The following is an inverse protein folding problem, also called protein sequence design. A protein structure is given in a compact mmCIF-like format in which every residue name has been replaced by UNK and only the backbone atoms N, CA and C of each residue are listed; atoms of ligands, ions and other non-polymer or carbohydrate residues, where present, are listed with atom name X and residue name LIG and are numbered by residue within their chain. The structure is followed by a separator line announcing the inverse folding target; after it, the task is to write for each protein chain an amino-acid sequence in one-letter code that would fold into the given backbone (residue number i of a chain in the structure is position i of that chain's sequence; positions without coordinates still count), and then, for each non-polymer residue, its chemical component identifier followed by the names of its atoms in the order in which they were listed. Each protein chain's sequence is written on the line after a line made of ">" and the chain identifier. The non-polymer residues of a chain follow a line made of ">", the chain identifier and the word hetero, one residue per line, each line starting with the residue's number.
data_IF_651242578422
#
_entry.id   IF_651242578422
#
_cell.length_a   1.000
_cell.length_b   1.000
_cell.length_c   1.000
_cell.angle_alpha   90.00
_cell.angle_beta   90.00
_cell.angle_gamma   90.00
#
_symmetry.space_group_name_H-M   'P 1'
#
loop_
_entity.id
_entity.type
_entity.pdbx_description
1 polymer ?
#
# COMPACT_ATOMS: atom_id res chain seq x y z
N UNK A 1 56.77 6.62 64.67
CA UNK A 1 55.66 6.75 63.72
C UNK A 1 54.68 5.73 63.99
N UNK A 2 53.95 4.78 64.97
CA UNK A 2 53.37 3.73 64.94
C UNK A 2 52.50 3.43 63.49
N UNK A 3 52.45 2.07 63.10
CA UNK A 3 51.64 1.25 62.31
C UNK A 3 50.37 2.25 61.89
N UNK A 4 49.99 2.56 62.74
CA UNK A 4 48.44 3.22 62.62
C UNK A 4 47.96 4.38 62.32
N UNK A 5 49.44 5.25 62.49
CA UNK A 5 49.28 6.46 61.78
C UNK A 5 49.98 6.64 59.84
N UNK A 6 51.10 5.98 60.48
CA UNK A 6 51.42 5.56 59.11
C UNK A 6 50.40 5.03 57.85
N UNK A 7 49.39 4.38 58.41
CA UNK A 7 48.02 3.86 57.70
C UNK A 7 47.60 4.47 57.63
N UNK A 8 46.88 5.40 58.35
CA UNK A 8 45.50 6.57 58.10
C UNK A 8 46.27 7.75 57.31
N UNK A 9 47.97 8.03 57.29
CA UNK A 9 48.68 9.04 56.12
C UNK A 9 48.28 8.42 55.10
N UNK A 10 48.99 7.30 54.61
CA UNK A 10 48.78 6.51 53.53
C UNK A 10 47.20 6.68 52.78
N UNK A 11 45.95 6.29 53.80
CA UNK A 11 44.70 6.56 53.31
C UNK A 11 44.30 7.78 53.05
N UNK A 12 45.15 8.72 53.25
CA UNK A 12 44.48 10.45 53.59
C UNK A 12 45.32 10.78 52.30
N UNK A 13 46.32 10.40 51.96
CA UNK A 13 47.46 11.25 51.20
C UNK A 13 46.21 11.30 49.54
N UNK A 14 45.92 10.44 49.32
CA UNK A 14 44.95 10.39 47.70
C UNK A 14 43.48 11.58 48.32
N UNK A 15 43.32 11.47 49.06
CA UNK A 15 41.79 12.35 49.85
C UNK A 15 42.40 13.61 49.98
N UNK A 16 43.20 14.31 50.02
CA UNK A 16 44.38 15.39 49.89
C UNK A 16 43.89 16.20 48.56
N UNK A 17 43.96 15.22 47.56
CA UNK A 17 43.32 16.12 46.03
C UNK A 17 41.39 16.63 46.13
N UNK A 18 41.35 16.19 46.79
CA UNK A 18 39.40 16.17 47.10
C UNK A 18 39.00 17.72 48.16
N UNK A 19 40.42 17.71 48.97
CA UNK A 19 40.30 18.74 50.12
C UNK A 19 40.04 20.19 49.44
N UNK A 20 39.15 20.38 50.35
CA UNK A 20 38.68 22.02 49.61
C UNK A 20 39.61 23.58 50.13
N UNK A 21 40.13 24.34 49.32
CA UNK A 21 40.99 25.13 49.50
C UNK A 21 40.02 25.88 50.33
N UNK A 22 38.77 26.51 50.40
CA UNK A 22 38.59 27.33 50.86
C UNK A 22 36.84 26.91 51.34
N UNK A 23 36.24 26.62 52.36
CA UNK A 23 35.15 26.24 52.88
C UNK A 23 33.86 26.71 51.95
N UNK A 24 33.13 26.26 51.24
CA UNK A 24 32.28 26.06 49.89
C UNK A 24 31.07 27.16 50.62
N UNK A 25 30.64 28.26 49.90
CA UNK A 25 29.58 28.98 50.70
C UNK A 25 28.32 28.15 50.43
N UNK A 26 27.39 28.36 51.89
CA UNK A 26 26.09 27.78 52.08
C UNK A 26 25.06 28.70 51.70
N UNK A 27 24.14 27.86 50.82
CA UNK A 27 23.37 28.64 49.55
C UNK A 27 21.65 28.40 51.23
N UNK A 28 21.43 29.17 51.04
CA UNK A 28 20.25 29.72 51.92
C UNK A 28 19.07 28.75 51.55
N UNK A 29 18.69 28.22 52.66
CA UNK A 29 17.54 27.20 52.33
C UNK A 29 16.14 27.47 52.43
N UNK A 30 15.15 28.37 51.47
CA UNK A 30 14.15 28.83 51.76
C UNK A 30 13.40 27.90 52.68
N UNK A 31 12.35 28.46 53.52
CA UNK A 31 11.53 27.90 55.07
C UNK A 31 10.50 27.04 54.31
N UNK A 32 10.12 26.73 53.28
CA UNK A 32 9.39 25.55 53.29
C UNK A 32 9.92 24.38 52.68
N UNK A 33 10.81 24.65 52.80
CA UNK A 33 11.80 23.33 51.50
C UNK A 33 11.58 22.53 52.05
N UNK A 34 11.15 21.12 52.14
CA UNK A 34 10.55 19.99 52.05
C UNK A 34 11.88 19.23 52.91
N UNK A 35 11.70 18.68 54.25
CA UNK A 35 12.56 17.99 55.00
C UNK A 35 12.99 16.96 54.21
N UNK A 36 14.35 16.98 54.07
CA UNK A 36 15.23 15.85 53.22
C UNK A 36 14.77 14.53 53.68
N UNK A 37 14.55 13.53 53.49
CA UNK A 37 14.35 12.07 53.70
C UNK A 37 15.98 11.51 54.34
N UNK A 38 15.99 10.81 55.33
CA UNK A 38 17.63 10.47 55.37
C UNK A 38 17.50 9.48 54.77
N UNK A 39 18.98 9.13 54.15
CA UNK A 39 18.45 7.93 53.16
C UNK A 39 19.45 6.65 54.63
N UNK A 40 18.53 5.35 54.50
CA UNK A 40 18.87 4.32 55.16
C UNK A 40 19.74 3.27 54.83
N UNK A 41 20.59 2.65 55.39
CA UNK A 41 21.48 1.80 55.32
C UNK A 41 20.91 0.61 54.28
N UNK A 42 19.56 -0.05 54.68
CA UNK A 42 19.06 -1.01 54.29
C UNK A 42 18.62 -0.76 53.16
N UNK A 43 18.66 0.81 52.22
CA UNK A 43 17.73 0.96 50.92
C UNK A 43 19.11 0.81 50.10
N UNK A 44 20.61 1.33 50.73
CA UNK A 44 21.14 1.47 49.99
C UNK A 44 22.00 -0.13 49.57
N UNK A 45 21.74 -1.19 50.61
CA UNK A 45 22.24 -2.60 50.55
C UNK A 45 21.33 -3.06 49.63
N UNK A 46 20.11 -2.96 49.68
CA UNK A 46 18.99 -3.57 48.66
C UNK A 46 19.49 -2.99 47.24
N UNK A 47 19.69 -1.80 46.77
CA UNK A 47 20.00 -0.92 45.67
C UNK A 47 21.18 -2.20 45.08
N UNK A 48 22.38 -1.61 45.58
CA UNK A 48 23.68 -2.56 45.81
C UNK A 48 23.66 -3.69 44.99
N UNK A 49 22.87 -4.36 46.30
CA UNK A 49 22.16 -5.78 45.62
C UNK A 49 21.78 -6.35 44.69
N UNK A 50 20.80 -5.57 43.75
CA UNK A 50 20.03 -5.51 42.53
C UNK A 50 20.70 -4.83 41.51
N UNK A 51 21.93 -4.72 41.36
CA UNK A 51 22.54 -3.86 40.51
C UNK A 51 22.62 -5.16 39.28
N UNK A 52 22.95 -4.62 38.24
CA UNK A 52 22.86 -5.81 36.95
C UNK A 52 24.50 -5.77 36.56
N UNK A 53 25.25 -6.91 36.97
CA UNK A 53 26.48 -7.20 36.59
C UNK A 53 27.15 -7.17 35.18
N UNK A 54 26.16 -6.87 34.30
CA UNK A 54 26.40 -6.75 32.96
C UNK A 54 26.21 -5.58 31.74
N UNK A 55 25.72 -4.73 33.60
CA UNK A 55 25.43 -2.84 33.16
C UNK A 55 27.03 -2.35 32.83
N UNK A 56 27.45 -1.68 32.13
CA UNK A 56 28.34 -1.01 32.11
C UNK A 56 28.94 -0.06 33.42
N UNK A 57 30.40 -0.27 33.74
CA UNK A 57 30.89 0.73 34.90
C UNK A 57 30.73 1.99 34.67
N UNK A 58 30.29 2.84 36.11
CA UNK A 58 29.93 4.09 36.19
C UNK A 58 31.69 4.96 35.66
N UNK A 59 31.73 6.31 36.07
CA UNK A 59 33.00 6.91 35.32
C UNK A 59 34.16 6.96 36.66
N UNK A 60 33.58 5.95 36.99
CA UNK A 60 34.77 5.65 38.59
C UNK A 60 35.22 4.02 38.11
N UNK A 61 34.71 3.51 36.82
CA UNK A 61 35.36 2.12 36.60
C UNK A 61 34.87 1.05 37.70
N UNK A 62 34.41 1.38 38.41
CA UNK A 62 34.41 0.23 39.01
C UNK A 62 33.04 -0.84 38.59
N UNK A 63 33.44 -1.64 38.56
CA UNK A 63 31.95 -3.25 37.80
C UNK A 63 31.52 -3.24 38.87
N UNK A 64 29.92 -3.22 38.45
CA UNK A 64 28.56 -3.48 39.19
C UNK A 64 28.52 -4.83 39.74
N UNK A 65 29.44 -5.89 39.20
CA UNK A 65 29.81 -6.87 40.04
C UNK A 65 30.13 -6.77 41.35
N UNK A 66 31.03 -6.20 41.31
CA UNK A 66 32.12 -5.24 42.60
C UNK A 66 31.17 -5.18 43.73
N UNK A 67 30.41 -3.71 43.17
CA UNK A 67 29.72 -3.19 43.89
C UNK A 67 28.48 -4.19 44.48
N UNK A 68 27.78 -4.93 44.02
CA UNK A 68 26.94 -6.34 44.20
C UNK A 68 27.52 -6.91 45.29
N UNK A 69 28.71 -7.40 45.22
CA UNK A 69 29.02 -8.84 46.16
C UNK A 69 29.63 -8.00 47.40
N UNK A 70 30.28 -6.26 47.57
CA UNK A 70 30.43 -6.20 48.65
C UNK A 70 29.20 -5.48 48.94
N UNK A 71 28.03 -5.36 48.51
CA UNK A 71 26.96 -4.57 49.22
C UNK A 71 26.76 -3.96 50.42
N UNK A 72 26.64 -5.23 51.58
CA UNK A 72 26.80 -5.30 52.80
C UNK A 72 27.94 -4.42 53.39
N UNK A 73 28.95 -4.76 53.04
CA UNK A 73 30.18 -3.19 53.88
C UNK A 73 30.13 -2.37 53.27
N UNK A 74 29.49 -1.93 52.06
CA UNK A 74 29.68 -0.69 50.89
C UNK A 74 28.08 0.29 51.64
N UNK A 75 27.19 -0.59 52.40
CA UNK A 75 25.76 0.31 52.70
C UNK A 75 26.11 1.59 53.70
N UNK A 76 26.67 1.47 54.73
CA UNK A 76 27.00 2.19 55.69
C UNK A 76 28.35 2.98 55.59
N UNK A 77 28.76 2.90 54.83
CA UNK A 77 30.06 4.55 54.47
C UNK A 77 28.99 5.02 53.37
N UNK A 78 28.24 4.02 52.41
CA UNK A 78 27.41 4.83 51.40
C UNK A 78 26.52 5.74 51.39
N UNK A 79 25.65 5.31 52.73
CA UNK A 79 24.61 6.14 53.57
C UNK A 79 24.78 7.34 54.13
N UNK A 80 26.32 6.98 54.67
CA UNK A 80 26.41 8.33 55.57
C UNK A 80 27.21 9.49 54.76
N UNK A 81 27.71 9.30 53.28
CA UNK A 81 28.15 9.94 51.85
C UNK A 81 27.15 11.14 51.64
N UNK A 82 26.09 10.14 51.06
CA UNK A 82 25.01 10.48 50.56
C UNK A 82 24.16 11.49 51.43
N UNK A 83 23.63 11.20 53.21
CA UNK A 83 23.10 11.93 54.17
C UNK A 83 23.74 12.95 54.22
N UNK A 84 25.30 12.90 54.54
CA UNK A 84 26.08 14.35 54.79
C UNK A 84 26.51 15.27 53.39
N UNK A 85 26.28 14.84 52.23
CA UNK A 85 25.90 15.22 51.30
C UNK A 85 24.81 16.20 51.11
N UNK A 86 23.61 15.51 51.23
CA UNK A 86 22.23 15.89 51.71
C UNK A 86 22.20 17.58 52.56
N UNK A 87 22.53 16.91 53.68
CA UNK A 87 23.04 17.88 55.01
C UNK A 87 23.63 19.53 54.49
N UNK A 88 24.68 19.02 54.24
CA UNK A 88 25.72 20.23 53.82
C UNK A 88 24.99 20.79 52.23
N UNK A 89 24.22 20.06 51.80
CA UNK A 89 23.69 20.43 50.48
C UNK A 89 25.02 20.58 49.34
N UNK A 90 26.07 19.96 49.51
CA UNK A 90 27.06 19.37 48.80
C UNK A 90 26.87 18.39 47.74
N UNK A 91 26.54 18.37 46.29
CA UNK A 91 27.09 17.31 45.22
C UNK A 91 28.41 17.25 45.02
N UNK A 92 28.90 16.70 44.42
CA UNK A 92 30.49 16.69 44.12
C UNK A 92 30.58 16.98 42.96
N UNK A 93 30.98 17.91 41.80
CA UNK A 93 30.70 18.32 41.26
C UNK A 93 30.78 17.38 39.71
N UNK A 94 31.83 16.18 39.74
CA UNK A 94 31.62 14.87 39.04
C UNK A 94 30.19 14.38 38.84
N UNK A 95 29.28 14.18 39.70
CA UNK A 95 27.83 13.78 39.49
C UNK A 95 27.05 14.53 39.00
N UNK A 96 27.38 15.73 38.32
CA UNK A 96 27.17 16.75 37.32
C UNK A 96 27.79 16.79 36.11
N UNK A 97 28.33 15.82 36.07
CA UNK A 97 28.76 15.82 35.02
C UNK A 97 28.48 14.21 34.08
N UNK A 98 27.88 13.83 32.88
CA UNK A 98 27.42 12.65 32.63
C UNK A 98 28.29 12.72 30.99
N UNK A 99 29.08 12.14 30.24
CA UNK A 99 29.60 11.87 29.07
C UNK A 99 28.77 11.15 28.50
N UNK A 100 27.26 11.68 27.72
CA UNK A 100 26.56 10.83 27.23
C UNK A 100 26.61 11.05 25.21
N UNK A 101 27.66 9.80 25.11
CA UNK A 101 27.52 9.36 23.41
C UNK A 101 26.58 9.27 23.42
N UNK A 102 25.80 10.22 22.44
CA UNK A 102 24.61 9.87 21.46
C UNK A 102 24.95 8.59 20.21
N UNK A 103 24.47 8.09 21.07
CA UNK A 103 24.59 6.39 19.56
C UNK A 103 23.42 6.57 19.14
N UNK A 104 23.48 7.60 17.41
CA UNK A 104 22.43 7.16 16.82
C UNK A 104 21.57 6.13 16.61
N UNK A 105 20.90 6.18 17.14
CA UNK A 105 20.04 4.91 16.81
C UNK A 105 19.42 5.03 15.12
N UNK A 106 19.74 3.62 14.69
CA UNK A 106 19.77 3.86 13.11
C UNK A 106 18.34 3.35 12.93
N UNK A 107 17.57 4.47 12.25
CA UNK A 107 16.18 4.14 11.51
C UNK A 107 16.01 3.21 10.99
N UNK A 108 17.05 2.27 9.99
CA UNK A 108 17.16 0.72 9.50
C UNK A 108 17.03 -0.40 10.41
N UNK A 109 16.96 -0.08 11.84
CA UNK A 109 17.25 -1.31 12.81
C UNK A 109 15.88 -2.08 12.55
N UNK A 110 14.68 -1.25 12.33
CA UNK A 110 13.55 -2.12 12.60
C UNK A 110 12.93 -3.05 11.17
N UNK A 111 13.92 -2.60 10.42
CA UNK A 111 13.84 -3.60 8.76
C UNK A 111 12.62 -2.92 7.71
N UNK A 112 12.59 -1.14 7.78
CA UNK A 112 11.28 -0.75 7.69
C UNK A 112 10.87 -1.01 5.85
N UNK A 113 11.78 -1.54 4.95
CA UNK A 113 11.64 -1.47 3.85
C UNK A 113 11.00 -3.04 3.57
N UNK A 114 9.76 -3.42 2.24
CA UNK A 114 9.44 -4.06 2.42
C UNK A 114 10.09 -4.99 0.69
N UNK A 115 9.30 -6.22 0.77
CA UNK A 115 9.87 -6.41 -1.00
C UNK A 115 11.39 -6.90 -0.65
N UNK A 116 12.54 -7.15 0.07
CA UNK A 116 13.72 -7.28 -0.32
C UNK A 116 14.46 -5.94 -0.53
N UNK A 117 13.63 -4.69 -0.23
CA UNK A 117 14.33 -3.58 0.01
C UNK A 117 15.38 -3.19 0.36
N UNK A 118 15.85 -2.15 0.19
CA UNK A 118 17.80 -1.88 1.17
C UNK A 118 17.50 -1.04 1.92
N UNK A 119 17.70 -0.71 3.16
CA UNK A 119 16.86 0.25 4.11
C UNK A 119 18.45 0.88 3.98
N UNK A 120 18.49 2.47 3.59
CA UNK A 120 19.64 3.28 3.42
C UNK A 120 19.24 4.33 4.85
N UNK A 121 20.08 4.03 5.87
CA UNK A 121 19.84 5.43 6.92
C UNK A 121 20.59 6.97 6.42
N UNK A 122 19.48 8.11 7.25
CA UNK A 122 19.57 9.07 6.59
C UNK A 122 20.31 9.66 8.21
N UNK A 123 21.17 9.71 9.08
CA UNK A 123 21.39 10.24 10.55
C UNK A 123 21.21 11.57 10.28
N UNK A 124 21.44 12.48 9.90
CA UNK A 124 21.74 13.43 9.71
C UNK A 124 20.18 14.62 10.06
N UNK A 125 18.88 13.65 9.63
CA UNK A 125 17.70 14.06 9.62
C UNK A 125 16.86 12.76 10.59
N UNK A 126 17.55 12.30 10.93
CA UNK A 126 17.08 10.40 11.80
C UNK A 126 15.82 10.44 10.97
N UNK A 127 15.99 9.71 9.97
CA UNK A 127 15.48 9.41 9.21
C UNK A 127 15.89 8.44 7.80
N UNK A 128 14.97 7.78 6.87
CA UNK A 128 16.15 6.33 5.93
C UNK A 128 15.04 6.70 4.69
N UNK A 129 15.37 5.97 3.90
CA UNK A 129 14.70 5.87 2.71
C UNK A 129 15.18 4.37 1.94
N UNK A 130 13.81 3.42 1.13
CA UNK A 130 14.56 2.69 0.91
C UNK A 130 14.94 2.44 -0.81
N UNK A 131 15.99 1.55 -1.19
CA UNK A 131 16.02 1.39 -2.33
C UNK A 131 15.60 0.05 -3.02
N UNK A 132 14.39 0.42 -3.73
CA UNK A 132 13.57 -0.72 -3.88
C UNK A 132 14.17 -1.87 -4.79
N UNK A 133 13.67 -3.12 -4.19
CA UNK A 133 13.87 -4.36 -5.83
C UNK A 133 13.70 -3.97 -6.86
N UNK A 134 14.11 -4.76 -8.25
CA UNK A 134 13.42 -4.08 -9.28
C UNK A 134 11.88 -4.95 -9.42
N UNK A 135 10.69 -4.09 -10.18
CA UNK A 135 9.67 -4.99 -10.28
C UNK A 135 8.87 -4.17 -8.46
N UNK A 136 9.53 -3.37 -7.68
CA UNK A 136 9.04 -2.51 -6.74
C UNK A 136 8.81 -1.49 -6.32
N UNK A 137 8.16 -0.70 -5.78
CA UNK A 137 8.15 0.77 -5.48
C UNK A 137 7.58 1.38 -4.72
N UNK A 138 7.43 2.67 -4.31
CA UNK A 138 6.93 3.04 -2.95
C UNK A 138 7.72 3.64 -2.01
N UNK A 139 7.66 3.97 -0.90
CA UNK A 139 7.99 4.65 0.39
C UNK A 139 9.12 3.69 0.36
N UNK A 140 8.75 2.73 0.77
CA UNK A 140 8.80 1.45 1.61
C UNK A 140 8.89 -0.07 0.52
N UNK A 141 8.57 0.22 -0.73
CA UNK A 141 8.78 -0.56 -1.29
C UNK A 141 7.61 -1.87 -1.88
N UNK A 142 6.41 -1.21 -0.94
CA UNK A 142 5.41 -1.91 -0.67
C UNK A 142 4.67 -2.37 -1.78
N UNK A 143 4.68 -1.44 -2.66
CA UNK A 143 4.16 -1.78 -4.16
C UNK A 143 4.57 -2.47 -5.39
N UNK A 144 4.37 -3.88 -5.89
CA UNK A 144 4.20 -3.78 -7.45
C UNK A 144 4.35 -3.17 -8.41
N UNK A 145 5.47 -2.76 -9.07
CA UNK A 145 5.64 -1.75 -10.05
C UNK A 145 5.03 -2.53 -11.27
N UNK A 146 5.21 -4.30 -11.62
CA UNK A 146 4.93 -4.39 -12.97
C UNK A 146 3.29 -5.44 -12.31
N UNK A 147 2.45 -4.76 -12.40
CA UNK A 147 1.31 -5.56 -12.02
C UNK A 147 -0.09 -4.90 -12.82
N UNK A 148 -0.25 -4.22 -13.08
CA UNK A 148 -0.95 -2.96 -14.23
C UNK A 148 -0.08 -1.97 -14.97
N UNK A 149 -0.62 -1.58 -15.95
CA UNK A 149 -0.33 -0.64 -16.32
C UNK A 149 0.02 0.76 -16.17
N UNK A 150 -1.18 0.56 -14.93
CA UNK A 150 -1.36 1.75 -13.81
C UNK A 150 -0.49 1.72 -13.00
N UNK A 151 0.04 0.78 -12.50
CA UNK A 151 1.32 0.56 -11.81
C UNK A 151 2.35 0.60 -11.46
N UNK A 152 2.67 0.64 -13.04
CA UNK A 152 3.87 0.63 -13.86
C UNK A 152 4.15 2.08 -14.05
N UNK A 153 3.04 2.54 -14.05
CA UNK A 153 2.68 4.37 -14.41
C UNK A 153 2.64 5.09 -13.33
N UNK A 154 2.27 4.47 -12.03
CA UNK A 154 2.55 4.90 -11.25
C UNK A 154 3.96 5.05 -10.01
N UNK A 155 4.22 3.99 -10.96
CA UNK A 155 6.00 3.60 -9.99
C UNK A 155 6.89 4.48 -11.03
N UNK A 156 6.51 4.64 -12.61
CA UNK A 156 7.47 4.97 -13.66
C UNK A 156 7.06 6.05 -14.44
N UNK A 157 7.23 7.43 -13.68
CA UNK A 157 6.02 8.56 -13.90
C UNK A 157 6.52 8.78 -15.61
N UNK A 158 7.53 8.79 -15.82
CA UNK A 158 8.29 8.58 -17.38
C UNK A 158 8.19 7.54 -18.26
N UNK A 159 7.03 6.59 -17.55
CA UNK A 159 6.95 5.66 -18.95
C UNK A 159 6.32 5.78 -20.00
N UNK A 160 6.74 5.62 -21.19
CA UNK A 160 5.85 5.79 -22.72
C UNK A 160 5.07 4.92 -23.11
N UNK A 161 4.06 5.08 -23.64
CA UNK A 161 3.09 4.10 -24.90
C UNK A 161 4.02 3.26 -25.05
N UNK A 162 3.75 1.92 -24.88
CA UNK A 162 4.52 1.05 -25.59
C UNK A 162 4.05 -0.54 -25.06
N UNK A 163 4.04 -1.31 -25.24
CA UNK A 163 4.20 -3.04 -24.69
C UNK A 163 5.42 -3.41 -23.46
N UNK A 164 4.14 -3.54 -22.65
CA UNK A 164 4.82 -4.00 -21.41
C UNK A 164 4.06 -5.42 -20.41
N UNK A 165 5.46 -6.37 -20.28
CA UNK A 165 5.29 -7.76 -19.59
C UNK A 165 4.36 -7.40 -18.27
N UNK A 166 3.40 -7.66 -17.96
CA UNK A 166 2.51 -7.15 -16.59
C UNK A 166 2.14 -8.91 -16.11
N UNK A 167 1.73 -8.59 -14.98
CA UNK A 167 1.73 -9.64 -14.16
C UNK A 167 0.18 -9.83 -12.89
N UNK A 168 -0.85 -9.35 -13.04
CA UNK A 168 -1.83 -8.77 -12.31
C UNK A 168 -1.91 -9.49 -10.79
N UNK A 169 -2.11 -10.92 -11.09
CA UNK A 169 -2.63 -11.79 -9.81
C UNK A 169 -0.79 -12.53 -9.24
N UNK A 170 0.12 -12.01 -9.45
CA UNK A 170 1.21 -11.77 -8.90
C UNK A 170 2.00 -13.69 -8.79
N UNK A 171 2.54 -13.49 -8.41
CA UNK A 171 3.65 -14.72 -7.95
C UNK A 171 2.78 -16.31 -8.23
N UNK A 172 2.83 -17.35 -8.68
CA UNK A 172 2.34 -18.02 -7.95
C UNK A 172 0.67 -18.77 -8.66
N UNK A 173 0.40 -17.34 -9.49
CA UNK A 173 -0.58 -17.19 -10.28
C UNK A 173 -0.88 -17.45 -11.28
N UNK A 174 -1.54 -16.99 -12.72
CA UNK A 174 -1.21 -17.20 -13.89
C UNK A 174 -0.11 -16.33 -14.50
N UNK A 175 0.59 -16.65 -15.55
CA UNK A 175 1.90 -16.72 -15.94
C UNK A 175 1.58 -15.06 -16.37
N UNK A 176 3.07 -14.22 -16.47
CA UNK A 176 2.80 -12.90 -16.76
C UNK A 176 2.49 -12.51 -18.62
N UNK A 177 2.04 -11.75 -18.74
CA UNK A 177 1.63 -11.38 -20.23
C UNK A 177 1.86 -10.29 -20.45
N UNK A 178 2.61 -9.96 -21.95
CA UNK A 178 2.76 -8.79 -22.73
C UNK A 178 1.51 -8.37 -22.83
N UNK A 179 0.77 -6.53 -22.31
CA UNK A 179 0.30 -5.98 -23.34
C UNK A 179 0.73 -4.86 -23.47
N UNK A 180 -0.52 -3.84 -24.41
CA UNK A 180 0.13 -2.44 -24.88
C UNK A 180 -0.70 -1.99 -23.39
N UNK A 181 0.42 -0.83 -23.07
CA UNK A 181 0.10 0.40 -22.02
C UNK A 181 0.11 1.57 -22.88
N UNK A 182 -1.12 2.19 -22.82
CA UNK A 182 -1.47 3.76 -23.11
C UNK A 182 -1.11 4.44 -22.03
N UNK A 183 0.18 5.27 -21.78
CA UNK A 183 0.49 5.78 -20.63
C UNK A 183 0.24 7.01 -20.79
N UNK A 184 -0.76 7.66 -21.72
CA UNK A 184 -1.24 9.57 -22.01
C UNK A 184 -2.50 9.05 -22.02
N UNK A 185 -3.69 8.11 -22.22
CA UNK A 185 -4.84 7.98 -21.92
C UNK A 185 -5.79 8.67 -20.40
N UNK A 186 -6.45 8.61 -20.54
CA UNK A 186 -7.21 9.17 -19.33
C UNK A 186 -6.52 10.13 -18.06
N UNK A 187 -5.90 10.97 -18.66
CA UNK A 187 -4.93 11.52 -17.61
C UNK A 187 -3.51 11.17 -17.43
N UNK A 188 -3.18 9.97 -18.22
CA UNK A 188 -1.98 9.58 -18.35
C UNK A 188 -1.50 8.39 -16.86
N UNK A 189 -2.81 7.81 -16.09
CA UNK A 189 -2.77 6.79 -15.75
C UNK A 189 -2.48 5.62 -16.09
N UNK A 190 -1.97 5.08 -16.93
CA UNK A 190 -1.68 4.29 -17.75
C UNK A 190 -2.96 3.01 -17.92
N UNK A 191 -2.89 3.10 -18.92
CA UNK A 191 -4.56 2.76 -19.76
C UNK A 191 -3.45 1.26 -20.61
N UNK A 192 -4.03 -0.11 -19.59
CA UNK A 192 -3.85 -1.65 -20.26
C UNK A 192 -4.97 -1.88 -21.74
N UNK A 193 -4.37 -1.65 -22.54
CA UNK A 193 -5.35 -1.85 -24.10
C UNK A 193 -5.28 -3.25 -24.18
N UNK A 194 -6.13 -4.24 -24.39
CA UNK A 194 -6.25 -5.34 -24.79
C UNK A 194 -6.92 -5.35 -26.16
N UNK A 195 -6.46 -5.79 -27.40
CA UNK A 195 -7.00 -5.95 -28.62
C UNK A 195 -7.51 -7.26 -28.95
N UNK A 196 -8.42 -7.30 -30.07
CA UNK A 196 -9.38 -8.62 -30.33
C UNK A 196 -9.92 -8.87 -31.68
N UNK A 197 -10.29 -9.55 -32.53
CA UNK A 197 -10.32 -10.10 -33.13
C UNK A 197 -11.69 -9.55 -34.49
N UNK A 198 -12.73 -8.73 -33.47
CA UNK A 198 -13.71 -8.37 -33.45
C UNK A 198 -14.01 -7.04 -33.43
N UNK A 199 -13.06 -6.25 -33.75
CA UNK A 199 -13.40 -4.74 -33.36
C UNK A 199 -13.45 -4.04 -34.67
N UNK A 200 -13.74 -4.64 -36.12
CA UNK A 200 -14.26 -3.90 -37.30
C UNK A 200 -15.84 -3.97 -37.21
N UNK A 201 -16.27 -3.08 -37.68
CA UNK A 201 -17.82 -3.09 -37.84
C UNK A 201 -17.78 -4.16 -39.17
N UNK A 202 -18.41 -5.29 -38.71
CA UNK A 202 -19.02 -6.31 -39.33
C UNK A 202 -20.95 -7.10 -39.61
N UNK A 203 -20.43 -7.26 -40.89
CA UNK A 203 -22.34 -7.62 -41.51
C UNK A 203 -22.93 -8.69 -40.78
N UNK A 204 -24.36 -8.57 -40.45
CA UNK A 204 -25.14 -9.43 -40.06
C UNK A 204 -26.55 -9.58 -41.16
N UNK A 205 -26.57 -10.66 -41.55
CA UNK A 205 -27.47 -10.60 -42.73
C UNK A 205 -27.88 -11.99 -43.33
N UNK A 206 -29.14 -12.43 -43.41
CA UNK A 206 -29.35 -13.95 -43.06
C UNK A 206 -29.32 -14.85 -41.83
N UNK A 207 -29.95 -13.85 -40.88
CA UNK A 207 -30.17 -15.00 -39.48
C UNK A 207 -30.98 -14.65 -38.80
N UNK A 208 -32.24 -15.08 -39.31
CA UNK A 208 -33.91 -14.67 -39.08
C UNK A 208 -33.83 -15.34 -37.38
N UNK A 209 -33.25 -15.99 -36.67
CA UNK A 209 -33.70 -16.64 -35.53
C UNK A 209 -32.93 -15.93 -34.43
N UNK A 210 -33.59 -16.11 -33.44
CA UNK A 210 -32.69 -15.69 -31.96
C UNK A 210 -31.79 -15.85 -31.89
N UNK A 211 -30.80 -14.57 -32.07
CA UNK A 211 -29.19 -15.10 -31.96
C UNK A 211 -28.46 -16.21 -32.46
N UNK A 212 -29.29 -16.71 -33.92
CA UNK A 212 -28.95 -17.38 -34.50
C UNK A 212 -27.26 -17.09 -35.58
N UNK A 213 -27.08 -15.77 -35.66
CA UNK A 213 -25.68 -15.43 -35.59
C UNK A 213 -25.07 -15.05 -34.21
N UNK A 214 -23.96 -16.01 -34.55
CA UNK A 214 -22.75 -15.83 -33.33
C UNK A 214 -21.48 -15.65 -33.88
N UNK A 215 -21.17 -14.50 -33.23
CA UNK A 215 -19.56 -14.23 -33.68
C UNK A 215 -18.75 -14.64 -31.89
N UNK A 216 -17.79 -15.18 -31.35
CA UNK A 216 -16.91 -15.52 -30.73
C UNK A 216 -15.51 -14.53 -30.78
N UNK A 217 -15.56 -13.85 -29.68
CA UNK A 217 -14.26 -12.99 -30.00
C UNK A 217 -12.84 -13.68 -29.08
N UNK A 218 -11.72 -13.51 -29.67
CA UNK A 218 -11.08 -13.64 -29.57
C UNK A 218 -10.01 -12.77 -29.36
N UNK A 219 -9.60 -12.52 -27.97
CA UNK A 219 -8.43 -11.36 -27.64
C UNK A 219 -7.04 -11.81 -27.50
N UNK A 220 -6.07 -11.22 -28.20
CA UNK A 220 -5.42 -11.39 -29.09
C UNK A 220 -4.08 -11.68 -27.57
N UNK A 221 -3.14 -13.01 -27.68
CA UNK A 221 -2.14 -13.42 -27.32
C UNK A 221 -2.43 -13.18 -25.49
N UNK A 222 -3.54 -13.18 -25.27
CA UNK A 222 -3.88 -13.09 -23.71
C UNK A 222 -4.94 -14.56 -23.58
N UNK A 223 -4.76 -15.52 -22.38
CA UNK A 223 -5.85 -16.12 -22.11
C UNK A 223 -7.33 -15.62 -21.63
N UNK A 224 -8.31 -15.83 -21.49
CA UNK A 224 -9.26 -15.63 -20.41
C UNK A 224 -8.77 -15.68 -18.88
N UNK A 225 -8.31 -16.52 -18.61
CA UNK A 225 -7.65 -16.07 -17.11
C UNK A 225 -7.02 -14.68 -16.76
N UNK A 226 -5.74 -14.74 -17.89
CA UNK A 226 -5.01 -13.47 -17.48
C UNK A 226 -5.85 -12.03 -17.39
N UNK A 227 -7.28 -12.36 -18.99
CA UNK A 227 -7.74 -11.09 -18.88
C UNK A 227 -8.94 -10.98 -17.48
N UNK A 228 -9.12 -12.28 -16.82
CA UNK A 228 -9.86 -12.06 -15.43
C UNK A 228 -9.33 -11.85 -14.31
N UNK A 229 -8.17 -11.99 -13.99
CA UNK A 229 -7.02 -11.45 -13.32
C UNK A 229 -6.83 -9.80 -13.34
N UNK A 230 -6.53 -9.31 -14.32
CA UNK A 230 -6.20 -7.89 -15.38
C UNK A 230 -7.46 -6.97 -14.50
N UNK A 231 -8.52 -7.61 -15.00
CA UNK A 231 -9.63 -7.17 -14.52
C UNK A 231 -10.18 -6.50 -13.13
N UNK A 232 -9.96 -8.22 -12.43
CA UNK A 232 -9.83 -8.32 -11.05
C UNK A 232 -8.77 -7.14 -10.19
N UNK A 233 -7.49 -6.88 -10.65
CA UNK A 233 -6.66 -6.27 -10.25
C UNK A 233 -6.59 -4.61 -11.12
N UNK A 234 -7.53 -4.09 -11.73
CA UNK A 234 -8.32 -2.71 -11.91
C UNK A 234 -8.88 -2.17 -11.46
N UNK A 235 -8.87 -0.83 -10.86
CA UNK A 235 -9.75 -0.40 -10.08
C UNK A 235 -11.14 0.16 -11.34
N UNK A 236 -10.87 0.38 -12.33
CA UNK A 236 -12.10 0.21 -13.84
C UNK A 236 -11.66 -0.44 -14.88
N UNK A 237 -12.42 -0.64 -15.50
CA UNK A 237 -13.32 -1.60 -16.85
C UNK A 237 -13.75 -0.34 -17.75
N UNK A 238 -13.24 -0.65 -19.41
CA UNK A 238 -14.49 0.00 -20.24
C UNK A 238 -14.79 -0.99 -21.44
N UNK A 239 -15.62 -1.51 -22.29
CA UNK A 239 -14.82 -1.89 -23.14
C UNK A 239 -16.38 -1.33 -24.03
N UNK A 240 -16.18 -0.33 -25.38
CA UNK A 240 -17.57 -0.37 -26.25
C UNK A 240 -17.92 -1.21 -27.28
N UNK A 241 -19.85 -1.24 -27.10
CA UNK A 241 -20.39 -2.09 -27.50
C UNK A 241 -21.33 -1.15 -28.34
N UNK A 242 -21.44 -1.60 -29.43
CA UNK A 242 -22.52 -1.15 -30.17
C UNK A 242 -23.13 -2.12 -31.84
N UNK A 243 -24.81 -1.82 -31.78
CA UNK A 243 -25.07 -2.18 -32.97
C UNK A 243 -26.38 -1.20 -33.64
N UNK A 244 -25.62 -1.79 -35.30
CA UNK A 244 -26.35 -0.72 -36.14
C UNK A 244 -27.31 -1.74 -36.80
N UNK A 245 -28.60 -1.33 -36.76
CA UNK A 245 -30.17 -1.85 -36.87
C UNK A 245 -30.60 -1.73 -38.61
N UNK A 246 -31.12 -2.48 -38.88
CA UNK A 246 -32.03 -1.81 -40.36
C UNK A 246 -33.60 -3.10 -40.21
N UNK A 247 -34.51 -2.83 -39.90
CA UNK A 247 -35.20 -3.67 -39.63
C UNK A 247 -35.28 -5.24 -39.05
N UNK A 248 -34.01 -4.74 -37.56
CA UNK A 248 -33.17 -5.70 -36.85
C UNK A 248 -33.79 -5.37 -35.19
N UNK A 249 -34.25 -6.15 -34.45
CA UNK A 249 -34.65 -6.28 -33.18
C UNK A 249 -33.36 -6.44 -32.49
N UNK A 250 -32.99 -5.77 -31.03
CA UNK A 250 -31.78 -6.24 -30.12
C UNK A 250 -32.36 -6.94 -29.50
N UNK A 251 -32.81 -6.51 -27.98
CA UNK A 251 -32.81 -6.35 -26.87
C UNK A 251 -34.57 -7.47 -26.56
N UNK A 252 -35.22 -6.77 -26.92
CA UNK A 252 -36.81 -6.72 -26.49
C UNK A 252 -37.70 -6.06 -27.75
N UNK A 253 -38.64 -7.50 -28.41
CA UNK A 253 -39.49 -7.26 -29.10
C UNK A 253 -40.66 -8.71 -29.11
N UNK A 254 -41.97 -7.74 -28.44
CA UNK A 254 -42.90 -8.74 -27.90
C UNK A 254 -42.43 -10.01 -26.69
N UNK A 255 -41.32 -10.02 -26.26
CA UNK A 255 -41.18 -10.83 -25.26
C UNK A 255 -39.72 -11.64 -25.57
N UNK A 256 -39.57 -11.52 -26.91
CA UNK A 256 -38.71 -12.10 -27.45
C UNK A 256 -37.15 -11.10 -27.44
N UNK A 257 -36.07 -11.48 -27.44
CA UNK A 257 -34.34 -11.09 -27.68
C UNK A 257 -34.06 -11.73 -28.83
N UNK A 258 -33.46 -10.69 -29.77
CA UNK A 258 -32.59 -11.34 -31.00
C UNK A 258 -31.66 -11.30 -30.78
N UNK A 259 -31.16 -9.90 -29.93
CA UNK A 259 -29.37 -9.69 -30.17
C UNK A 259 -29.06 -9.63 -28.70
N UNK A 260 -27.60 -10.08 -28.22
CA UNK A 260 -27.14 -10.15 -26.87
C UNK A 260 -25.43 -10.02 -27.10
N UNK A 261 -25.11 -9.62 -26.01
CA UNK A 261 -23.34 -10.26 -25.65
C UNK A 261 -23.44 -11.34 -24.68
N UNK A 262 -22.18 -11.81 -24.75
CA UNK A 262 -22.58 -13.50 -23.66
C UNK A 262 -20.71 -13.06 -22.78
N UNK A 263 -21.67 -12.81 -21.57
CA UNK A 263 -20.18 -12.72 -21.05
C UNK A 263 -18.74 -13.84 -20.35
N UNK A 264 -18.28 -13.54 -19.66
CA UNK A 264 -16.82 -14.13 -19.81
C UNK A 264 -16.98 -15.66 -19.21
N UNK A 265 -18.80 -15.43 -18.42
CA UNK A 265 -19.09 -16.69 -17.73
C UNK A 265 -19.81 -17.88 -18.71
N UNK A 266 -20.45 -17.93 -19.82
CA UNK A 266 -21.16 -18.29 -20.68
C UNK A 266 -22.58 -17.51 -20.50
N UNK A 267 -22.95 -16.76 -19.52
CA UNK A 267 -24.25 -15.84 -19.61
C UNK A 267 -25.04 -15.10 -20.62
N UNK A 268 -26.16 -15.00 -20.62
CA UNK A 268 -26.61 -14.21 -21.64
C UNK A 268 -26.98 -12.89 -21.44
N UNK A 269 -26.46 -11.95 -21.45
CA UNK A 269 -26.74 -10.51 -20.86
C UNK A 269 -27.69 -9.80 -21.47
N UNK A 270 -29.26 -9.19 -20.31
CA UNK A 270 -30.01 -8.75 -21.04
C UNK A 270 -30.09 -7.59 -21.38
N UNK A 271 -28.98 -6.45 -21.33
CA UNK A 271 -28.97 -5.04 -21.47
C UNK A 271 -28.34 -4.69 -22.02
N UNK A 272 -27.61 -3.51 -22.75
CA UNK A 272 -26.53 -3.25 -23.82
C UNK A 272 -25.63 -1.82 -23.09
N UNK A 273 -25.09 -1.80 -24.35
CA UNK A 273 -24.03 -0.28 -23.46
C UNK A 273 -24.63 0.45 -23.40
N UNK A 274 -23.59 1.19 -22.47
CA UNK A 274 -24.27 2.42 -21.28
C UNK A 274 -25.27 2.20 -20.26
N UNK A 275 -25.75 1.20 -20.13
CA UNK A 275 -26.86 0.36 -19.15
C UNK A 275 -25.50 -0.51 -18.28
N UNK A 276 -26.20 -0.32 -16.37
CA UNK A 276 -25.17 -1.92 -16.12
C UNK A 276 -26.65 -2.44 -15.41
N UNK A 277 -26.61 -3.49 -16.04
CA UNK A 277 -27.83 -4.56 -15.91
C UNK A 277 -28.99 -3.99 -15.06
N UNK A 278 -29.71 -3.16 -16.32
CA UNK A 278 -31.17 -2.92 -16.29
C UNK A 278 -31.47 -3.86 -17.56
N UNK A 279 -32.14 -5.00 -17.39
CA UNK A 279 -32.73 -5.80 -18.23
C UNK A 279 -33.32 -4.94 -19.30
N UNK A 280 -33.72 -5.71 -20.25
CA UNK A 280 -34.17 -4.74 -21.86
C UNK A 280 -33.91 -3.57 -21.73
N UNK A 281 -32.59 -2.92 -21.45
CA UNK A 281 -32.60 -1.59 -22.04
C UNK A 281 -30.97 -0.87 -22.40
N UNK A 282 -31.07 -0.37 -23.21
CA UNK A 282 -29.93 0.32 -23.96
C UNK A 282 -29.76 1.58 -23.61
N UNK A 283 -28.83 2.48 -23.59
CA UNK A 283 -28.52 3.80 -22.78
C UNK A 283 -29.88 4.79 -23.18
N UNK A 284 -29.86 4.69 -24.31
CA UNK A 284 -31.26 5.36 -24.50
C UNK A 284 -32.99 5.31 -24.04
N UNK A 285 -32.85 3.84 -23.88
CA UNK A 285 -33.49 3.69 -22.48
C UNK A 285 -34.09 3.84 -21.70
N UNK A 286 -32.81 4.13 -20.59
CA UNK A 286 -32.10 4.91 -19.04
C UNK A 286 -33.02 6.26 -19.09
N UNK A 287 -32.36 7.15 -20.29
CA UNK A 287 -32.50 8.53 -20.32
C UNK A 287 -33.80 8.35 -21.17
N UNK A 288 -34.81 7.73 -21.60
CA UNK A 288 -36.03 8.15 -22.39
C UNK A 288 -35.86 9.45 -23.94
N UNK A 289 -34.42 8.78 -24.15
CA UNK A 289 -34.17 9.59 -25.33
C UNK A 289 -34.32 8.21 -26.37
N UNK A 290 -34.67 7.07 -26.22
CA UNK A 290 -34.66 6.42 -28.19
C UNK A 290 -35.68 7.31 -28.68
N UNK A 291 -35.97 6.61 -30.30
CA UNK A 291 -36.84 7.35 -31.02
C UNK A 291 -37.73 7.27 -30.99
N UNK A 292 -38.25 5.73 -30.05
CA UNK A 292 -39.63 5.74 -29.29
C UNK A 292 -39.67 5.39 -27.99
N UNK A 293 -40.52 6.35 -27.01
CA UNK A 293 -39.61 6.33 -25.53
C UNK A 293 -40.68 5.61 -25.16
N UNK A 294 -41.50 4.29 -25.76
CA UNK A 294 -41.98 3.14 -25.18
C UNK A 294 -41.01 2.31 -25.43
N UNK A 295 -40.12 2.03 -26.22
CA UNK A 295 -39.02 0.98 -26.48
C UNK A 295 -37.56 0.99 -25.64
N UNK A 296 -37.19 -0.20 -25.00
CA UNK A 296 -36.16 0.24 -24.14
C UNK A 296 -34.67 -0.02 -25.54
N UNK A 297 -34.73 0.17 -26.50
CA UNK A 297 -33.81 0.52 -27.04
C UNK A 297 -33.77 0.82 -28.09
N UNK A 298 -32.84 2.13 -29.11
CA UNK A 298 -33.78 2.48 -31.15
C UNK A 298 -33.96 0.71 -32.03
N UNK A 299 -32.91 0.38 -31.63
CA UNK A 299 -33.19 -0.93 -32.62
C UNK A 299 -34.50 -2.08 -32.37
N UNK A 300 -35.09 -2.22 -31.44
CA UNK A 300 -36.44 -2.72 -30.90
C UNK A 300 -37.34 -1.92 -31.92
N UNK A 301 -37.25 -0.57 -32.36
CA UNK A 301 -38.46 -0.45 -32.76
C UNK A 301 -38.95 -0.94 -34.27
N UNK A 302 -37.73 -1.48 -34.99
CA UNK A 302 -37.85 -2.19 -36.09
C UNK A 302 -38.95 -1.97 -37.33
N UNK A 303 -38.60 -0.30 -37.84
CA UNK A 303 -39.59 0.45 -38.62
C UNK A 303 -38.53 1.42 -39.87
N UNK A 304 -37.57 -0.04 -40.44
CA UNK A 304 -36.97 0.53 -42.13
C UNK A 304 -36.39 1.51 -42.37
N UNK A 305 -35.61 2.07 -40.68
CA UNK A 305 -34.99 2.97 -40.45
C UNK A 305 -33.83 2.50 -39.67
N UNK A 306 -32.56 3.45 -40.46
CA UNK A 306 -31.27 3.04 -39.93
C UNK A 306 -31.07 3.43 -38.47
N UNK A 307 -31.22 2.75 -37.65
CA UNK A 307 -30.84 2.93 -35.88
C UNK A 307 -29.86 2.54 -35.10
N UNK A 308 -29.49 2.81 -34.14
CA UNK A 308 -27.80 2.18 -33.29
C UNK A 308 -28.52 2.27 -31.97
N UNK A 309 -27.86 1.76 -31.45
CA UNK A 309 -27.41 1.79 -29.70
C UNK A 309 -25.61 1.07 -29.58
N UNK A 310 -25.63 1.98 -28.45
CA UNK A 310 -24.25 1.50 -28.37
C UNK A 310 -23.68 2.22 -27.15
N UNK A 311 -23.01 2.20 -26.27
CA UNK A 311 -22.58 2.82 -25.11
C UNK A 311 -20.82 1.96 -24.43
N UNK A 312 -20.44 2.10 -23.36
CA UNK A 312 -19.82 1.11 -22.90
C UNK A 312 -20.27 0.00 -21.60
N UNK A 313 -19.27 -0.88 -21.79
CA UNK A 313 -19.85 -1.70 -20.82
C UNK A 313 -19.14 -1.33 -19.66
N UNK A 314 -19.15 -1.71 -18.17
CA UNK A 314 -18.34 -1.43 -17.46
C UNK A 314 -18.50 -2.58 -15.92
N UNK A 315 -19.40 -3.09 -15.87
CA UNK A 315 -19.62 -4.53 -15.21
C UNK A 315 -18.02 -5.38 -15.41
N UNK A 316 -17.71 -5.24 -14.36
CA UNK A 316 -16.17 -6.10 -14.34
C UNK A 316 -16.64 -7.65 -13.63
N UNK A 317 -17.76 -8.13 -13.30
CA UNK A 317 -17.94 -8.91 -13.02
C UNK A 317 -18.31 -9.90 -13.81
N UNK A 318 -19.22 -9.57 -15.16
CA UNK A 318 -19.61 -10.13 -16.69
C UNK A 318 -18.73 -10.39 -17.34
N UNK A 319 -17.73 -9.17 -17.52
CA UNK A 319 -16.52 -9.01 -18.54
C UNK A 319 -15.11 -9.80 -18.35
N UNK A 320 -14.32 -9.66 -19.99
CA UNK A 320 -14.93 -9.49 -20.78
C UNK A 320 -16.13 -9.86 -21.56
N UNK A 321 -15.98 -9.90 -22.74
CA UNK A 321 -17.65 -10.27 -23.64
C UNK A 321 -16.67 -11.31 -24.20
N UNK A 322 -17.13 -12.55 -24.34
CA UNK A 322 -16.87 -13.31 -24.99
C UNK A 322 -17.43 -13.60 -26.00
N UNK A 323 -18.55 -13.37 -26.53
CA UNK A 323 -19.60 -13.48 -27.94
C UNK A 323 -20.30 -12.77 -28.11
N UNK A 324 -20.92 -12.10 -29.31
CA UNK A 324 -21.82 -11.72 -29.47
C UNK A 324 -22.81 -12.56 -30.73
N UNK A 325 -24.41 -11.97 -30.10
CA UNK A 325 -25.35 -13.01 -30.80
C UNK A 325 -26.54 -11.50 -31.45
N UNK A 326 -26.50 -11.88 -32.44
CA UNK A 326 -27.64 -11.67 -32.83
C UNK A 326 -28.94 -11.97 -34.60
N UNK A 327 -30.18 -11.69 -34.35
CA UNK A 327 -30.97 -12.39 -34.99
C UNK A 327 -32.21 -11.51 -35.83
N UNK A 328 -32.85 -11.43 -36.35
CA UNK A 328 -33.71 -10.50 -36.78
C UNK A 328 -32.96 -10.41 -38.21
N UNK A 329 -32.50 -10.71 -38.87
CA UNK A 329 -31.88 -10.32 -39.91
C UNK A 329 -32.18 -11.19 -41.37
N UNK A 330 -32.92 -10.87 -42.06
CA UNK A 330 -33.81 -11.56 -42.86
C UNK A 330 -33.65 -11.03 -44.60
N UNK A 331 -34.27 -10.91 -45.59
CA UNK A 331 -34.31 -10.95 -46.82
C UNK A 331 -34.76 -9.11 -46.44
N UNK A 332 -34.06 -8.86 -46.57
CA UNK A 332 -34.00 -6.58 -46.33
C UNK A 332 -33.92 -6.16 -45.29
N UNK A 333 -33.71 -6.83 -43.99
CA UNK A 333 -33.30 -6.74 -42.70
C UNK A 333 -32.03 -7.13 -42.70
N UNK A 334 -31.08 -6.19 -42.04
CA UNK A 334 -29.43 -6.54 -41.77
C UNK A 334 -28.73 -5.63 -40.88
N UNK A 335 -27.95 -6.19 -40.08
CA UNK A 335 -27.47 -5.39 -38.85
C UNK A 335 -25.94 -5.44 -38.48
N UNK A 336 -25.21 -4.44 -38.19
CA UNK A 336 -24.01 -4.61 -38.64
C UNK A 336 -23.47 -4.47 -36.58
N UNK A 337 -22.69 -5.17 -36.30
CA UNK A 337 -22.05 -4.38 -34.74
C UNK A 337 -20.62 -4.38 -35.00
N UNK A 338 -20.13 -3.84 -34.05
CA UNK A 338 -18.80 -3.39 -33.73
C UNK A 338 -18.50 -3.72 -32.06
N UNK A 339 -17.52 -3.94 -31.45
CA UNK A 339 -17.05 -4.16 -30.45
C UNK A 339 -15.56 -3.23 -29.94
N UNK A 340 -15.80 -2.34 -29.54
CA UNK A 340 -14.22 -2.14 -28.88
C UNK A 340 -13.55 -2.94 -28.00
N UNK A 341 -11.66 -2.54 -28.24
CA UNK A 341 -10.83 -3.04 -27.47
C UNK A 341 -11.39 -2.75 -25.85
N UNK A 342 -11.04 -3.92 -25.38
CA UNK A 342 -10.69 -4.07 -23.63
C UNK A 342 -9.88 -3.29 -22.96
N UNK A 343 -10.51 -2.46 -21.99
CA UNK A 343 -9.58 -1.14 -21.51
C UNK A 343 -9.53 -1.45 -19.66
N UNK A 344 -8.47 -1.41 -19.18
CA UNK A 344 -8.20 -1.50 -17.20
C UNK A 344 -7.36 -0.59 -17.33
N UNK A 345 -7.62 0.19 -15.77
CA UNK A 345 -6.97 1.03 -15.60
C UNK A 345 -7.43 1.30 -14.22
N UNK A 346 -6.55 1.85 -13.35
CA UNK A 346 -6.62 2.63 -12.19
C UNK A 346 -6.14 1.53 -10.86
N UNK A 347 -5.62 2.02 -10.02
CA UNK A 347 -5.20 1.26 -8.98
C UNK A 347 -6.46 1.04 -8.30
N UNK A 348 -6.22 -0.15 -7.58
CA UNK A 348 -7.09 -1.00 -6.36
C UNK A 348 -6.77 -0.15 -4.76
#
# INVERSE_FOLDING_TARGET
>A
MNLQTSVNQVFLEPLEEYRLEQPLSKFPVPADSPKLHEVSELRIMKLLATLNPSKACGPDEIPNWLLKKYAELLAYPVSKIINSSFKEQRLLKIWKLADVSLLPKSPCKSAPCANGGICVPEYERNSFHCDCAPGFCGILCERRGSKTCSDIKDCHPEAKTGSFLIDPDGEGGVEPFTVYCNMTEKHGVGVTVVSHDSEKRSLVDGFEGPGSYSRNVNYNATSLLQLASLTASSAQYEQFIMYECYESVLLSFHGAMYGWWVSRDGELMKYWGGVDSVDYKCACGLTNSCADPNQGCNCDRNDQNWREDSGLLTDKSKLPVKQLRFGDTGPGDMGYHTLGKMKCFGLI
#
